data_IF_259909973087
#
_entry.id   IF_259909973087
#
_cell.length_a   1.000
_cell.length_b   1.000
_cell.length_c   1.000
_cell.angle_alpha   90.00
_cell.angle_beta   90.00
_cell.angle_gamma   90.00
#
_symmetry.space_group_name_H-M   'P 1'
#
loop_
_entity.id
_entity.type
_entity.pdbx_description
1 polymer ?
#
# COMPACT_ATOMS: atom_id res chain seq x y z
N UNK A 1 15.14 -43.76 43.93
CA UNK A 1 14.57 -44.11 42.88
C UNK A 1 13.95 -42.63 42.62
N UNK A 2 12.87 -42.41 43.36
CA UNK A 2 12.16 -40.84 42.54
C UNK A 2 13.65 -39.59 42.39
N UNK A 3 14.08 -39.61 43.02
CA UNK A 3 15.27 -38.84 43.23
C UNK A 3 16.44 -38.75 41.93
N UNK A 4 16.43 -39.89 42.29
CA UNK A 4 17.33 -40.89 40.43
C UNK A 4 16.75 -40.64 39.32
N UNK A 5 14.98 -40.69 39.03
CA UNK A 5 14.37 -40.63 38.30
C UNK A 5 14.25 -39.57 37.95
N UNK A 6 14.14 -38.19 38.61
CA UNK A 6 14.41 -36.72 38.10
C UNK A 6 15.71 -36.28 38.00
N UNK A 7 16.48 -37.01 38.47
CA UNK A 7 17.95 -36.04 37.81
C UNK A 7 17.86 -36.69 36.55
N UNK A 8 17.68 -37.65 36.05
CA UNK A 8 17.89 -38.57 34.80
C UNK A 8 16.66 -37.71 33.63
N UNK A 9 15.53 -37.29 34.16
CA UNK A 9 14.74 -36.77 33.34
C UNK A 9 15.05 -35.31 33.08
N UNK A 10 15.67 -34.65 34.17
CA UNK A 10 15.96 -33.09 34.35
C UNK A 10 17.21 -33.53 33.35
N UNK A 11 18.24 -34.06 33.42
CA UNK A 11 19.43 -34.12 32.66
C UNK A 11 19.38 -34.43 30.87
N UNK A 12 17.93 -35.42 31.05
CA UNK A 12 17.10 -35.48 29.03
C UNK A 12 16.75 -33.89 28.78
N UNK A 13 15.97 -33.28 29.62
CA UNK A 13 15.26 -32.18 29.28
C UNK A 13 16.53 -30.91 28.75
N UNK A 14 17.51 -31.24 30.11
CA UNK A 14 18.68 -30.15 29.96
C UNK A 14 19.50 -30.41 28.61
N UNK A 15 19.84 -31.22 28.10
CA UNK A 15 20.59 -31.72 26.57
C UNK A 15 19.73 -31.78 25.96
N UNK A 16 18.58 -31.85 25.54
CA UNK A 16 17.23 -31.34 24.40
C UNK A 16 17.26 -29.71 24.46
N UNK A 17 17.33 -29.21 25.29
CA UNK A 17 17.52 -27.35 25.36
C UNK A 17 19.28 -27.07 24.79
N UNK A 18 20.02 -27.77 25.06
CA UNK A 18 21.42 -27.24 24.75
C UNK A 18 21.36 -27.98 23.21
N UNK A 19 20.80 -29.30 22.88
CA UNK A 19 21.06 -29.72 21.27
C UNK A 19 19.95 -28.71 20.34
N UNK A 20 18.85 -28.36 20.85
CA UNK A 20 18.41 -27.52 19.78
C UNK A 20 18.63 -26.16 19.40
N UNK A 21 19.46 -25.47 20.31
CA UNK A 21 19.34 -24.34 20.55
C UNK A 21 21.02 -24.28 19.55
N UNK A 22 21.45 -25.27 19.93
CA UNK A 22 23.05 -25.43 18.39
C UNK A 22 22.31 -25.70 17.27
N UNK A 23 21.45 -26.61 17.07
CA UNK A 23 20.53 -26.81 15.89
C UNK A 23 20.33 -25.77 15.44
N UNK A 24 19.27 -24.81 15.57
CA UNK A 24 18.21 -23.66 15.11
C UNK A 24 19.34 -22.68 15.19
N UNK A 25 20.35 -22.27 16.40
CA UNK A 25 20.89 -21.08 15.76
C UNK A 25 21.94 -21.18 14.48
N UNK A 26 22.43 -22.77 14.08
CA UNK A 26 23.18 -22.80 13.08
C UNK A 26 22.57 -22.60 11.63
N UNK A 27 20.71 -23.63 11.43
CA UNK A 27 20.23 -23.28 10.59
C UNK A 27 19.69 -21.74 10.62
N UNK A 28 19.47 -21.22 11.69
CA UNK A 28 19.52 -19.90 10.95
C UNK A 28 20.63 -19.01 10.69
N UNK A 29 21.67 -19.48 10.88
CA UNK A 29 23.16 -18.93 10.21
C UNK A 29 23.15 -19.35 8.75
N UNK A 30 22.57 -20.14 8.72
CA UNK A 30 22.72 -20.95 7.09
C UNK A 30 20.87 -20.63 6.36
N UNK A 31 20.60 -19.48 7.19
CA UNK A 31 19.41 -18.46 6.36
C UNK A 31 18.33 -19.30 5.93
N UNK A 32 18.19 -21.02 6.56
CA UNK A 32 16.92 -21.29 6.86
C UNK A 32 15.78 -21.35 7.80
N UNK A 33 16.46 -20.46 8.70
CA UNK A 33 15.48 -20.08 9.78
C UNK A 33 15.45 -18.59 9.80
N UNK A 34 14.37 -17.80 10.24
CA UNK A 34 14.42 -16.68 10.47
C UNK A 34 15.54 -16.11 11.21
N UNK A 35 16.21 -14.37 11.25
CA UNK A 35 17.16 -14.34 11.59
C UNK A 35 17.27 -13.60 13.58
N UNK A 36 15.61 -12.90 13.49
CA UNK A 36 15.21 -12.66 14.51
C UNK A 36 15.64 -13.96 15.71
N UNK A 37 15.82 -15.33 15.52
CA UNK A 37 16.11 -16.06 16.67
C UNK A 37 17.49 -16.27 17.33
N UNK A 38 18.63 -15.66 16.30
CA UNK A 38 20.06 -15.41 16.01
C UNK A 38 20.28 -14.07 17.61
N UNK A 39 19.26 -13.46 17.70
CA UNK A 39 19.22 -11.91 18.61
C UNK A 39 19.86 -12.99 20.12
N UNK A 40 20.86 -12.19 20.60
CA UNK A 40 21.64 -12.59 21.96
C UNK A 40 20.91 -11.29 23.04
N UNK A 41 21.08 -11.84 24.37
CA UNK A 41 20.92 -11.13 25.16
C UNK A 41 22.55 -10.26 25.51
N UNK A 42 22.10 -9.62 26.82
CA UNK A 42 23.43 -9.19 27.64
C UNK A 42 24.59 -10.41 27.81
N UNK A 43 24.08 -11.55 28.13
CA UNK A 43 24.72 -12.61 28.92
C UNK A 43 24.88 -13.63 27.59
N UNK A 44 25.18 -13.30 26.31
CA UNK A 44 25.45 -14.13 25.05
C UNK A 44 24.24 -14.93 24.62
N UNK A 45 22.93 -15.21 25.60
CA UNK A 45 22.37 -16.27 25.45
C UNK A 45 21.15 -15.74 24.36
N UNK A 46 21.03 -17.13 23.32
CA UNK A 46 19.74 -17.11 22.66
C UNK A 46 18.56 -17.55 22.54
N UNK A 47 18.17 -16.59 23.60
CA UNK A 47 16.82 -16.86 24.61
C UNK A 47 15.62 -16.75 23.81
N UNK A 48 15.56 -16.41 22.61
CA UNK A 48 14.63 -16.35 21.24
C UNK A 48 14.51 -18.17 21.49
N UNK A 49 15.10 -18.98 21.30
CA UNK A 49 15.21 -20.48 20.67
C UNK A 49 14.91 -21.01 21.86
N UNK A 50 15.71 -20.54 22.99
CA UNK A 50 15.07 -21.94 24.49
C UNK A 50 13.33 -21.13 24.46
N UNK A 51 13.58 -20.00 24.77
CA UNK A 51 11.35 -19.75 24.90
C UNK A 51 10.73 -20.32 23.53
N UNK A 52 11.19 -20.46 22.53
CA UNK A 52 10.18 -20.88 21.53
C UNK A 52 10.50 -22.51 21.79
N UNK A 53 11.66 -23.16 21.81
CA UNK A 53 11.47 -24.53 22.31
C UNK A 53 10.61 -24.43 23.35
N UNK A 54 10.58 -24.20 24.54
CA UNK A 54 9.84 -24.22 25.98
C UNK A 54 8.16 -24.51 25.28
N UNK A 55 7.73 -22.90 24.29
CA UNK A 55 6.50 -23.07 23.85
C UNK A 55 6.17 -24.23 23.08
N UNK A 56 6.86 -24.79 21.96
CA UNK A 56 6.92 -25.66 21.45
C UNK A 56 6.46 -27.38 22.31
N UNK A 57 7.37 -27.33 23.31
CA UNK A 57 7.31 -28.42 24.68
C UNK A 57 6.05 -28.08 24.70
N UNK A 58 5.84 -27.30 25.86
CA UNK A 58 4.67 -26.75 26.20
C UNK A 58 3.23 -27.34 24.91
N UNK A 59 2.96 -27.05 24.33
CA UNK A 59 2.12 -26.89 23.17
C UNK A 59 1.99 -27.94 23.24
N UNK A 60 2.88 -28.98 22.52
CA UNK A 60 2.26 -30.49 22.16
C UNK A 60 2.04 -31.61 23.64
N UNK A 61 2.55 -30.74 24.57
CA UNK A 61 1.98 -31.75 25.99
C UNK A 61 0.39 -31.40 26.12
N UNK A 62 -0.02 -29.91 25.20
CA UNK A 62 -1.20 -29.53 25.82
C UNK A 62 -2.20 -30.11 24.93
N UNK A 63 -1.69 -30.31 23.77
CA UNK A 63 -2.53 -31.10 22.52
C UNK A 63 -2.65 -32.50 23.25
N UNK A 64 -1.80 -33.11 23.14
CA UNK A 64 -1.87 -34.17 23.30
C UNK A 64 -2.53 -34.91 25.01
N UNK A 65 -2.54 -33.84 25.64
CA UNK A 65 -3.48 -34.07 27.00
C UNK A 65 -2.72 -34.88 27.87
N UNK A 66 -1.31 -34.53 27.88
CA UNK A 66 -0.23 -35.28 28.54
C UNK A 66 -0.15 -37.13 28.26
N UNK A 67 -1.07 -37.19 27.52
CA UNK A 67 -0.94 -38.82 26.70
C UNK A 67 0.60 -39.45 26.62
N UNK A 68 1.42 -39.48 27.80
CA UNK A 68 2.71 -40.05 26.84
C UNK A 68 2.67 -41.33 25.66
N UNK A 69 1.92 -42.19 25.80
CA UNK A 69 2.00 -43.10 24.52
C UNK A 69 1.80 -42.86 23.11
N UNK A 70 0.95 -41.24 23.47
CA UNK A 70 1.07 -40.66 21.95
C UNK A 70 2.29 -39.96 21.73
N UNK A 71 2.71 -39.31 22.98
CA UNK A 71 4.09 -38.67 22.75
C UNK A 71 5.51 -39.47 22.54
N UNK A 72 5.73 -40.52 22.81
CA UNK A 72 6.38 -41.77 22.19
C UNK A 72 6.44 -41.92 21.42
N UNK A 73 4.94 -41.93 20.45
CA UNK A 73 4.75 -42.65 19.16
C UNK A 73 5.30 -41.44 18.06
N UNK A 74 5.00 -40.35 18.57
CA UNK A 74 5.19 -38.77 17.60
C UNK A 74 7.07 -38.88 17.76
N UNK A 75 7.86 -38.81 19.21
CA UNK A 75 9.24 -39.21 18.87
C UNK A 75 9.43 -40.44 18.27
N UNK A 76 8.75 -41.62 18.15
CA UNK A 76 9.97 -42.42 17.33
C UNK A 76 9.45 -42.31 16.21
N UNK A 77 8.41 -42.03 15.35
CA UNK A 77 8.04 -41.83 13.96
C UNK A 77 9.12 -40.50 13.33
N UNK A 78 9.59 -39.54 14.22
CA UNK A 78 10.09 -38.26 14.29
C UNK A 78 11.57 -38.89 14.01
N UNK A 79 12.38 -39.20 15.00
CA UNK A 79 13.63 -39.92 15.04
C UNK A 79 13.63 -41.45 14.14
N UNK A 80 12.47 -41.99 13.63
CA UNK A 80 12.80 -43.09 12.49
C UNK A 80 13.13 -42.06 11.18
N UNK A 81 12.42 -41.10 11.31
CA UNK A 81 12.23 -40.56 9.74
C UNK A 81 13.69 -39.84 9.73
N UNK A 82 14.34 -38.90 10.97
CA UNK A 82 16.06 -38.16 10.89
C UNK A 82 17.02 -39.35 9.98
N UNK A 83 16.71 -40.63 10.91
CA UNK A 83 17.58 -41.73 10.60
C UNK A 83 17.48 -42.53 9.31
N UNK A 84 15.65 -42.06 8.89
CA UNK A 84 15.82 -42.37 7.14
C UNK A 84 16.66 -41.81 6.52
N UNK A 85 16.36 -40.11 6.60
CA UNK A 85 17.22 -39.30 5.78
C UNK A 85 18.48 -39.22 5.95
N UNK A 86 19.08 -39.62 7.12
CA UNK A 86 20.59 -39.95 7.01
C UNK A 86 20.65 -41.34 6.12
N UNK A 87 20.18 -42.07 6.10
CA UNK A 87 20.27 -43.28 5.50
C UNK A 87 20.48 -42.74 3.92
N UNK A 88 19.32 -42.10 3.70
CA UNK A 88 18.96 -41.26 1.96
C UNK A 88 20.32 -40.66 1.71
N UNK A 89 20.99 -39.40 2.49
CA UNK A 89 21.51 -38.81 2.67
C UNK A 89 23.01 -39.25 2.26
N UNK A 90 23.51 -40.53 2.65
CA UNK A 90 24.35 -41.17 2.99
C UNK A 90 24.75 -41.82 1.39
N UNK A 91 23.28 -42.47 0.51
CA UNK A 91 23.42 -42.70 -0.69
C UNK A 91 23.51 -41.42 -1.48
N UNK A 92 22.90 -40.57 -1.43
CA UNK A 92 23.26 -39.02 -2.18
C UNK A 92 25.02 -38.72 -1.99
N UNK A 93 25.64 -38.84 -0.99
CA UNK A 93 26.83 -38.39 -0.95
C UNK A 93 27.44 -39.57 -1.35
N UNK A 94 27.52 -41.16 -1.67
CA UNK A 94 27.94 -41.78 -2.36
C UNK A 94 28.08 -41.71 -3.97
N UNK A 95 26.62 -41.24 -4.13
CA UNK A 95 26.64 -41.13 -5.74
C UNK A 95 27.08 -39.75 -6.25
N UNK A 96 26.79 -38.70 -5.64
CA UNK A 96 27.54 -37.29 -6.22
C UNK A 96 28.43 -36.68 -5.23
N UNK A 97 29.34 -36.97 -4.31
CA UNK A 97 30.36 -36.71 -4.09
C UNK A 97 31.39 -37.85 -3.33
N UNK A 98 31.85 -38.81 -4.17
CA UNK A 98 32.80 -39.74 -3.74
C UNK A 98 33.77 -39.11 -3.43
N UNK A 99 34.66 -38.31 -3.84
CA UNK A 99 35.89 -37.73 -2.93
C UNK A 99 35.96 -37.41 -1.65
N UNK A 100 35.42 -36.78 -1.07
CA UNK A 100 34.70 -36.61 0.29
C UNK A 100 35.74 -37.78 1.41
N UNK A 101 36.40 -37.61 1.83
CA UNK A 101 37.62 -38.03 2.69
C UNK A 101 36.74 -38.56 4.07
N UNK A 102 36.72 -39.88 4.21
CA UNK A 102 35.61 -40.55 5.32
C UNK A 102 36.63 -41.18 5.51
N UNK A 103 36.52 -41.48 7.23
CA UNK A 103 36.88 -42.45 8.36
C UNK A 103 36.48 -43.86 8.29
N UNK A 104 34.86 -43.89 8.38
CA UNK A 104 34.29 -44.68 8.40
C UNK A 104 33.26 -44.98 7.31
N UNK A 105 33.45 -46.21 6.35
CA UNK A 105 32.64 -46.69 4.92
C UNK A 105 31.74 -47.63 4.88
N UNK A 106 30.54 -47.28 4.93
CA UNK A 106 29.14 -48.07 5.57
C UNK A 106 29.01 -48.78 3.99
N UNK A 107 28.84 -50.41 3.70
CA UNK A 107 28.30 -51.01 2.99
C UNK A 107 27.27 -51.03 2.20
N UNK A 108 26.55 -50.84 1.20
CA UNK A 108 25.80 -50.29 0.20
C UNK A 108 24.46 -51.00 0.90
N UNK A 109 24.37 -52.09 1.05
CA UNK A 109 23.37 -53.39 1.16
C UNK A 109 22.90 -53.10 2.95
N UNK A 110 24.28 -52.81 3.90
CA UNK A 110 24.39 -52.12 4.87
C UNK A 110 23.34 -50.84 5.44
N UNK A 111 23.37 -49.97 4.17
CA UNK A 111 22.15 -48.40 4.01
C UNK A 111 20.79 -48.95 3.96
N UNK A 112 20.84 -49.81 2.55
CA UNK A 112 19.40 -50.41 2.16
C UNK A 112 18.77 -50.79 3.60
N UNK A 113 19.37 -51.86 4.23
CA UNK A 113 18.99 -52.39 5.32
C UNK A 113 18.30 -51.62 6.38
N UNK A 114 19.42 -50.84 6.23
CA UNK A 114 18.76 -49.72 7.51
C UNK A 114 17.86 -48.86 7.19
N UNK A 115 17.53 -48.42 6.12
CA UNK A 115 16.65 -47.47 5.68
C UNK A 115 15.32 -48.38 5.81
N UNK A 116 15.02 -49.85 4.95
CA UNK A 116 13.97 -50.98 4.90
C UNK A 116 13.72 -50.84 6.70
N UNK A 117 14.57 -50.83 7.41
CA UNK A 117 14.19 -51.37 8.88
C UNK A 117 13.56 -50.19 9.50
N UNK A 118 13.85 -48.69 9.22
CA UNK A 118 13.49 -47.55 9.71
C UNK A 118 11.95 -47.23 8.98
N UNK A 119 12.02 -47.46 7.58
CA UNK A 119 11.20 -47.39 7.30
C UNK A 119 10.01 -47.98 7.76
N UNK A 120 10.13 -49.40 7.88
CA UNK A 120 9.52 -50.45 8.23
C UNK A 120 8.81 -50.30 9.85
N UNK A 121 9.49 -49.46 10.99
CA UNK A 121 9.08 -48.91 11.81
C UNK A 121 8.63 -47.69 11.97
N UNK A 122 8.56 -46.94 10.87
CA UNK A 122 7.63 -45.83 10.97
C UNK A 122 6.08 -46.32 10.43
N UNK A 123 5.88 -47.33 9.64
CA UNK A 123 4.53 -47.58 9.17
C UNK A 123 3.90 -48.42 10.81
N UNK A 124 4.68 -49.30 11.18
CA UNK A 124 4.20 -50.48 12.31
C UNK A 124 3.90 -49.38 12.95
N UNK A 125 4.93 -48.06 13.57
CA UNK A 125 4.23 -47.03 14.98
C UNK A 125 3.01 -46.74 14.32
N UNK A 126 2.64 -46.05 12.85
CA UNK A 126 1.50 -45.38 12.01
C UNK A 126 0.07 -46.49 12.46
N UNK A 127 0.55 -47.94 11.95
CA UNK A 127 -0.16 -48.98 12.10
C UNK A 127 -0.84 -48.93 13.49
N UNK A 128 -0.14 -48.53 14.45
CA UNK A 128 -0.27 -48.97 16.17
C UNK A 128 -1.56 -47.59 16.71
N UNK A 129 -1.50 -46.83 16.20
CA UNK A 129 -1.84 -45.52 16.64
C UNK A 129 -2.20 -44.69 15.25
N UNK A 130 -2.81 -44.70 14.45
CA UNK A 130 -2.86 -43.29 13.56
C UNK A 130 -2.71 -41.90 13.92
N UNK A 131 -3.47 -41.20 14.94
CA UNK A 131 -3.13 -40.20 15.83
C UNK A 131 -1.88 -39.68 16.23
N UNK A 132 -0.53 -40.48 16.32
CA UNK A 132 0.76 -40.41 16.47
C UNK A 132 1.37 -39.86 15.01
N UNK A 133 0.49 -40.34 14.02
CA UNK A 133 0.73 -39.32 12.38
C UNK A 133 0.30 -38.28 12.57
N UNK A 134 -1.03 -38.14 12.82
CA UNK A 134 -1.70 -36.86 12.61
C UNK A 134 -0.70 -35.62 13.79
N UNK A 135 -0.27 -35.77 14.08
CA UNK A 135 0.37 -35.43 15.47
C UNK A 135 1.76 -34.69 14.91
N UNK A 136 2.27 -35.69 14.73
CA UNK A 136 3.59 -35.65 13.95
C UNK A 136 3.26 -34.31 12.38
N UNK A 137 2.32 -35.01 11.33
CA UNK A 137 2.25 -33.88 10.80
C UNK A 137 1.80 -32.58 10.55
N UNK A 138 0.99 -32.63 12.10
CA UNK A 138 0.67 -31.26 12.70
C UNK A 138 2.15 -29.97 12.77
N UNK A 139 2.78 -30.84 13.70
CA UNK A 139 4.29 -29.99 13.91
C UNK A 139 4.91 -29.89 12.38
N UNK A 140 5.44 -31.17 11.82
CA UNK A 140 6.14 -30.89 10.43
C UNK A 140 5.75 -29.92 9.70
N UNK A 141 4.64 -30.16 9.04
CA UNK A 141 3.90 -29.35 8.18
C UNK A 141 4.54 -27.72 8.27
N UNK A 142 4.11 -27.05 10.01
CA UNK A 142 4.17 -25.55 9.10
C UNK A 142 5.56 -25.39 9.38
N UNK A 143 6.33 -26.52 10.21
CA UNK A 143 8.08 -26.01 10.46
C UNK A 143 8.99 -26.34 8.85
N UNK A 144 8.55 -27.05 8.05
CA UNK A 144 8.80 -27.28 6.58
C UNK A 144 8.26 -25.93 5.71
N UNK A 145 6.84 -25.27 6.25
CA UNK A 145 6.24 -24.24 5.82
C UNK A 145 6.95 -22.72 5.99
N UNK A 146 7.46 -22.62 7.20
CA UNK A 146 8.75 -21.92 7.32
C UNK A 146 9.65 -21.39 6.80
N UNK A 147 10.34 -22.77 6.34
CA UNK A 147 11.58 -23.43 6.10
C UNK A 147 11.62 -22.74 4.28
N UNK A 148 10.34 -23.31 3.56
CA UNK A 148 10.13 -22.97 2.64
C UNK A 148 10.15 -21.70 1.94
N UNK A 149 9.15 -20.92 3.44
CA UNK A 149 8.83 -19.22 2.97
C UNK A 149 10.03 -18.84 3.20
N UNK A 150 11.28 -18.95 3.92
CA UNK A 150 12.41 -18.78 4.31
C UNK A 150 13.43 -18.64 3.04
N UNK A 151 13.19 -20.27 2.39
CA UNK A 151 14.03 -20.31 1.29
C UNK A 151 13.12 -19.12 -0.17
N UNK A 152 12.21 -18.93 0.16
CA UNK A 152 11.54 -18.13 -0.79
C UNK A 152 11.14 -16.84 -0.85
N UNK A 153 12.27 -16.18 0.37
CA UNK A 153 11.98 -14.83 1.06
C UNK A 153 12.30 -13.86 -0.33
N UNK A 154 13.60 -13.87 -1.14
CA UNK A 154 13.91 -13.38 -1.77
C UNK A 154 12.71 -13.00 -3.10
N UNK A 155 12.27 -14.25 -3.65
CA UNK A 155 10.91 -14.05 -4.89
C UNK A 155 9.96 -13.33 -4.35
N UNK A 156 9.49 -13.76 -2.60
CA UNK A 156 8.38 -13.12 -2.29
C UNK A 156 8.42 -11.35 -2.07
N UNK A 157 9.69 -10.92 -1.35
CA UNK A 157 10.19 -9.77 -1.56
C UNK A 157 10.33 -9.01 -2.54
N UNK A 158 10.47 -9.47 -3.84
CA UNK A 158 10.66 -9.30 -5.10
C UNK A 158 9.22 -8.72 -5.73
N UNK A 159 8.62 -9.80 -5.24
CA UNK A 159 6.98 -9.65 -5.94
C UNK A 159 6.17 -8.69 -5.13
N UNK A 160 6.81 -8.53 -3.58
CA UNK A 160 5.77 -7.57 -3.36
C UNK A 160 6.20 -6.17 -3.45
N UNK A 161 7.86 -6.00 -3.94
CA UNK A 161 8.09 -4.47 -4.54
C UNK A 161 7.74 -4.30 -5.65
N UNK A 162 7.31 -5.09 -6.52
CA UNK A 162 6.56 -4.87 -8.17
C UNK A 162 5.32 -4.19 -8.24
N UNK A 163 5.25 -5.25 -6.99
CA UNK A 163 3.20 -5.15 -7.12
C UNK A 163 2.67 -3.50 -6.44
N UNK A 164 4.06 -3.26 -5.03
CA UNK A 164 3.59 -1.77 -5.33
C UNK A 164 4.31 -0.75 -6.47
N UNK A 165 5.48 -0.71 -6.68
CA UNK A 165 5.49 0.25 -8.26
C UNK A 165 4.61 0.06 -8.43
N UNK A 166 3.79 -0.99 -9.59
CA UNK A 166 2.55 -0.98 -10.12
C UNK A 166 1.37 -0.26 -9.69
N UNK A 167 1.23 -0.10 -8.31
CA UNK A 167 -0.05 0.41 -8.01
C UNK A 167 0.42 1.98 -7.74
N UNK A 168 2.01 2.01 -7.38
CA UNK A 168 2.37 3.89 -7.33
C UNK A 168 2.18 4.35 -8.76
N UNK A 169 2.40 3.31 -9.74
CA UNK A 169 2.82 3.82 -11.30
C UNK A 169 0.89 4.29 -11.79
N UNK A 170 0.02 3.66 -11.05
CA UNK A 170 -1.68 3.54 -11.34
C UNK A 170 -1.63 4.95 -10.50
N UNK A 171 -1.82 5.56 -9.59
CA UNK A 171 -1.76 6.62 -8.83
C UNK A 171 -1.04 7.29 -9.55
N UNK A 172 -0.01 7.63 -10.11
CA UNK A 172 0.74 8.89 -10.91
C UNK A 172 -0.77 9.03 -11.97
N UNK A 173 -0.69 8.34 -12.48
CA UNK A 173 -1.68 8.09 -13.43
C UNK A 173 -3.24 9.50 -13.35
N UNK A 174 -3.31 8.45 -12.00
CA UNK A 174 -4.62 8.85 -11.42
C UNK A 174 -4.66 10.42 -11.01
N UNK A 175 -3.42 10.68 -10.47
CA UNK A 175 -2.99 12.76 -10.15
C UNK A 175 -2.96 13.59 -11.46
N UNK A 176 -2.49 12.84 -12.30
CA UNK A 176 -2.85 13.96 -13.75
C UNK A 176 -3.53 13.57 -14.54
N UNK A 177 -4.84 12.80 -14.23
CA UNK A 177 -6.02 12.92 -14.42
C UNK A 177 -6.99 14.06 -14.08
N UNK A 178 -6.32 13.73 -12.57
CA UNK A 178 -7.75 14.97 -11.77
C UNK A 178 -6.91 16.16 -12.13
N UNK A 179 -5.56 16.59 -12.04
CA UNK A 179 -4.95 17.56 -12.41
C UNK A 179 -5.20 18.57 -13.65
N UNK A 180 -5.77 17.70 -14.73
CA UNK A 180 -6.10 17.66 -15.87
C UNK A 180 -7.77 18.52 -15.92
N UNK A 181 -8.57 17.93 -15.42
CA UNK A 181 -9.72 18.40 -15.02
C UNK A 181 -9.93 19.62 -14.36
N UNK A 182 -9.10 19.76 -13.07
CA UNK A 182 -8.74 20.89 -12.41
C UNK A 182 -8.76 21.72 -13.11
N UNK A 183 -7.80 21.87 -14.26
CA UNK A 183 -6.99 23.01 -14.64
C UNK A 183 -8.03 23.19 -16.08
N UNK A 184 -8.87 22.48 -16.73
CA UNK A 184 -9.89 22.28 -17.93
C UNK A 184 -11.59 23.46 -17.25
N UNK A 185 -11.83 22.94 -15.63
CA UNK A 185 -12.76 23.74 -15.07
C UNK A 185 -12.25 25.35 -14.77
N UNK A 186 -11.31 25.62 -14.09
CA UNK A 186 -10.75 26.76 -14.17
C UNK A 186 -10.78 27.69 -14.75
N UNK A 187 -10.27 27.43 -16.65
CA UNK A 187 -9.94 27.70 -17.39
C UNK A 187 -10.82 28.10 -18.56
N UNK A 188 -12.31 28.12 -18.04
CA UNK A 188 -13.28 28.72 -18.62
C UNK A 188 -13.37 29.83 -18.49
N UNK A 189 -14.00 30.29 -19.54
CA UNK A 189 -14.18 32.44 -19.33
C UNK A 189 -15.17 32.76 -19.00
N UNK A 190 -15.64 33.57 -17.85
CA UNK A 190 -16.53 34.18 -17.29
C UNK A 190 -16.33 35.79 -17.62
N UNK A 191 -17.43 36.46 -18.65
CA UNK A 191 -17.78 37.67 -18.94
C UNK A 191 -18.17 38.45 -17.80
N UNK A 192 -18.17 39.71 -17.59
CA UNK A 192 -18.60 40.97 -16.63
C UNK A 192 -18.55 42.31 -17.32
N UNK A 193 -19.95 42.58 -17.45
CA UNK A 193 -20.47 44.00 -17.58
C UNK A 193 -19.72 44.74 -16.89
N UNK A 194 -18.92 46.23 -16.84
CA UNK A 194 -18.53 47.28 -16.59
C UNK A 194 -19.41 48.61 -16.94
N UNK A 195 -20.63 49.20 -16.06
CA UNK A 195 -20.95 49.90 -16.39
C UNK A 195 -20.13 51.94 -16.71
N UNK A 196 -19.10 51.06 -15.80
CA UNK A 196 -18.44 52.28 -15.35
C UNK A 196 -17.14 52.15 -14.46
N UNK A 197 -15.74 52.91 -14.50
CA UNK A 197 -14.75 53.37 -13.62
C UNK A 197 -15.00 52.66 -12.16
N UNK A 198 -16.16 52.63 -10.99
CA UNK A 198 -16.21 52.57 -10.17
C UNK A 198 -15.51 51.32 -9.01
N UNK A 199 -14.63 51.41 -8.39
CA UNK A 199 -13.81 50.46 -8.33
C UNK A 199 -14.51 49.78 -6.87
N UNK A 200 -15.43 50.23 -6.17
CA UNK A 200 -16.32 49.54 -5.34
C UNK A 200 -17.42 48.46 -6.15
N UNK A 201 -17.68 48.68 -7.19
CA UNK A 201 -18.31 47.72 -8.10
C UNK A 201 -17.52 46.56 -8.38
N UNK A 202 -16.39 47.13 -8.89
CA UNK A 202 -15.62 46.14 -9.95
C UNK A 202 -14.96 45.15 -8.79
N UNK A 203 -14.81 45.78 -7.53
CA UNK A 203 -14.40 44.78 -6.19
C UNK A 203 -15.45 43.81 -5.75
N UNK A 204 -16.31 44.43 -5.28
CA UNK A 204 -17.28 43.22 -5.10
C UNK A 204 -17.97 42.78 -6.40
N UNK A 205 -18.03 43.19 -7.96
CA UNK A 205 -18.07 41.80 -9.00
C UNK A 205 -16.98 40.64 -8.96
N UNK A 206 -15.51 41.07 -9.02
CA UNK A 206 -14.41 40.45 -8.17
C UNK A 206 -14.24 39.60 -7.35
N UNK A 207 -14.90 40.16 -6.02
CA UNK A 207 -15.74 38.70 -4.95
C UNK A 207 -16.23 38.11 -4.88
N UNK A 208 -17.20 38.18 -5.76
CA UNK A 208 -18.28 37.43 -6.35
C UNK A 208 -17.79 36.43 -6.74
N UNK A 209 -17.43 37.10 -8.12
CA UNK A 209 -16.54 35.74 -8.83
C UNK A 209 -15.80 34.63 -8.35
N UNK A 210 -14.86 35.35 -7.48
CA UNK A 210 -14.02 34.49 -6.83
C UNK A 210 -14.13 33.58 -5.78
N UNK A 211 -15.46 34.12 -5.40
CA UNK A 211 -16.02 33.23 -4.02
C UNK A 211 -17.06 32.08 -4.60
N UNK A 212 -17.68 32.30 -5.83
CA UNK A 212 -19.05 31.71 -6.03
C UNK A 212 -18.64 31.20 -7.98
N UNK A 213 -17.97 31.36 -8.41
CA UNK A 213 -17.20 30.86 -9.80
C UNK A 213 -15.96 30.11 -9.63
N UNK A 214 -15.87 29.06 -10.32
CA UNK A 214 -14.46 28.04 -10.01
C UNK A 214 -13.53 29.10 -11.47
N UNK A 215 -14.33 29.67 -12.53
CA UNK A 215 -13.17 30.42 -13.36
C UNK A 215 -12.54 31.30 -12.54
N UNK A 216 -11.05 31.74 -12.91
CA UNK A 216 -10.16 32.59 -12.64
C UNK A 216 -10.39 33.50 -14.03
N UNK A 217 -10.97 33.21 -15.04
CA UNK A 217 -10.96 34.14 -16.27
C UNK A 217 -12.02 34.98 -16.38
N UNK A 218 -11.50 36.32 -16.61
CA UNK A 218 -12.55 37.21 -16.42
C UNK A 218 -12.01 38.17 -17.81
N UNK A 219 -13.17 38.10 -18.48
CA UNK A 219 -14.00 38.96 -19.66
C UNK A 219 -14.39 40.55 -19.56
N UNK A 220 -14.00 41.62 -19.00
CA UNK A 220 -14.40 42.65 -18.49
C UNK A 220 -15.10 43.44 -19.93
N UNK A 221 -16.30 43.29 -19.99
CA UNK A 221 -17.01 44.55 -20.76
C UNK A 221 -17.12 45.29 -20.72
N UNK A 222 -17.18 46.53 -20.85
CA UNK A 222 -17.15 48.14 -20.98
C UNK A 222 -17.87 48.83 -22.71
N UNK A 223 -19.49 49.14 -22.23
CA UNK A 223 -19.86 49.85 -23.39
C UNK A 223 -20.05 51.08 -23.30
N UNK A 224 -19.73 52.10 -24.38
CA UNK A 224 -20.08 53.32 -24.56
C UNK A 224 -20.84 54.00 -25.62
N UNK A 225 -21.94 55.22 -25.45
CA UNK A 225 -22.46 55.85 -26.12
C UNK A 225 -21.94 56.97 -27.06
N UNK A 226 -21.20 57.45 -25.92
CA UNK A 226 -20.26 58.98 -26.76
C UNK A 226 -18.81 58.73 -26.24
N UNK A 227 -17.84 59.31 -26.81
CA UNK A 227 -16.71 59.42 -26.19
C UNK A 227 -16.37 59.94 -24.93
N UNK A 228 -16.74 61.11 -24.67
CA UNK A 228 -17.11 61.64 -23.17
C UNK A 228 -17.70 60.41 -22.45
N UNK A 229 -18.50 59.27 -22.66
CA UNK A 229 -18.34 58.21 -21.90
C UNK A 229 -17.61 57.41 -21.74
N UNK A 230 -16.93 57.28 -22.33
CA UNK A 230 -15.70 56.47 -22.32
C UNK A 230 -14.64 56.76 -21.32
N UNK A 231 -15.14 55.41 -20.48
CA UNK A 231 -13.89 55.09 -19.02
C UNK A 231 -12.73 54.19 -18.83
N UNK A 232 -12.43 53.95 -20.41
CA UNK A 232 -11.19 52.90 -20.18
C UNK A 232 -10.13 53.21 -19.58
N UNK A 233 -9.68 54.56 -19.63
CA UNK A 233 -8.67 55.25 -18.95
C UNK A 233 -8.82 54.49 -17.13
N UNK A 234 -9.98 55.03 -16.47
CA UNK A 234 -10.47 55.11 -15.31
C UNK A 234 -10.62 53.20 -15.00
N UNK A 235 -10.98 52.77 -15.85
CA UNK A 235 -11.21 51.04 -15.37
C UNK A 235 -9.69 50.58 -15.36
N UNK A 236 -9.09 50.95 -16.20
CA UNK A 236 -7.70 50.27 -16.60
C UNK A 236 -7.32 50.40 -15.61
N UNK A 237 -7.13 51.79 -14.75
CA UNK A 237 -6.20 52.15 -13.71
C UNK A 237 -7.03 51.54 -12.28
N UNK A 238 -8.18 51.53 -12.57
CA UNK A 238 -8.79 50.40 -11.22
C UNK A 238 -7.91 48.94 -10.93
N UNK A 239 -8.28 48.28 -12.83
CA UNK A 239 -7.74 46.75 -13.16
C UNK A 239 -6.05 46.67 -12.08
N UNK A 240 -5.33 47.70 -12.03
CA UNK A 240 -4.02 47.80 -11.90
C UNK A 240 -4.18 47.43 -10.62
N UNK A 241 -4.94 48.18 -9.67
CA UNK A 241 -5.42 48.30 -8.30
C UNK A 241 -6.09 46.96 -8.00
N UNK A 242 -6.70 46.62 -8.43
CA UNK A 242 -7.33 44.85 -7.87
C UNK A 242 -6.46 43.72 -8.56
N UNK A 243 -5.92 44.15 -9.39
CA UNK A 243 -4.53 42.82 -9.98
C UNK A 243 -3.77 42.65 -8.91
N UNK A 244 -3.70 43.00 -7.84
CA UNK A 244 -2.65 43.38 -6.43
C UNK A 244 -3.61 42.81 -5.76
N UNK A 245 -4.86 42.82 -5.27
CA UNK A 245 -5.83 42.05 -4.42
C UNK A 245 -6.16 41.08 -4.83
N UNK A 246 -6.61 40.44 -6.33
CA UNK A 246 -7.21 39.60 -6.70
C UNK A 246 -5.60 39.07 -7.74
N UNK A 247 -4.85 38.41 -7.41
CA UNK A 247 -3.68 38.16 -7.85
C UNK A 247 -4.35 36.75 -9.06
N UNK A 248 -5.03 35.80 -7.81
CA UNK A 248 -5.60 34.85 -8.71
C UNK A 248 -6.43 34.98 -10.26
N UNK A 249 -7.10 35.88 -10.30
CA UNK A 249 -7.70 36.78 -11.29
C UNK A 249 -7.27 37.08 -12.46
N UNK A 250 -7.17 36.50 -13.88
CA UNK A 250 -6.52 36.98 -15.14
C UNK A 250 -7.85 37.80 -15.63
N UNK A 251 -7.55 39.43 -15.47
CA UNK A 251 -8.58 40.05 -16.12
C UNK A 251 -8.08 40.16 -17.82
N UNK A 252 -9.40 40.69 -18.87
CA UNK A 252 -8.98 41.60 -19.81
C UNK A 252 -10.05 42.03 -20.44
N UNK A 253 -10.08 43.29 -20.30
CA UNK A 253 -10.53 44.45 -20.43
C UNK A 253 -10.97 44.15 -22.69
N UNK A 254 -12.10 44.66 -22.45
CA UNK A 254 -12.54 45.11 -23.73
C UNK A 254 -13.63 46.06 -23.94
N UNK A 255 -13.56 47.21 -24.95
CA UNK A 255 -14.38 48.76 -24.72
C UNK A 255 -15.15 48.34 -25.85
N UNK A 256 -16.24 48.56 -25.83
CA UNK A 256 -16.79 48.80 -27.60
C UNK A 256 -17.71 49.92 -27.66
N UNK A 257 -18.08 50.36 -28.28
CA UNK A 257 -19.08 51.26 -28.97
C UNK A 257 -20.54 50.32 -28.89
N UNK A 258 -21.69 51.55 -28.28
CA UNK A 258 -22.82 50.45 -27.89
C UNK A 258 -23.60 50.83 -26.90
N UNK A 259 -24.90 50.63 -26.60
CA UNK A 259 -25.78 50.66 -25.81
C UNK A 259 -26.13 48.92 -25.20
N UNK A 260 -26.42 48.26 -23.82
CA UNK A 260 -26.26 47.77 -23.27
C UNK A 260 -27.69 46.98 -23.68
N UNK A 261 -27.98 45.78 -24.13
CA UNK A 261 -29.32 45.31 -24.67
C UNK A 261 -29.00 43.52 -24.89
N UNK A 262 -30.37 43.02 -25.26
CA UNK A 262 -30.16 41.82 -25.25
C UNK A 262 -29.45 41.24 -26.49
N UNK A 263 -29.63 41.75 -27.28
CA UNK A 263 -28.83 41.46 -29.05
C UNK A 263 -26.81 41.75 -28.75
N UNK A 264 -26.40 42.55 -27.94
CA UNK A 264 -25.20 42.99 -27.65
C UNK A 264 -24.70 41.62 -27.06
N UNK A 265 -25.26 41.22 -25.65
CA UNK A 265 -25.37 39.83 -24.96
C UNK A 265 -25.22 39.10 -26.28
N UNK A 266 -25.94 38.54 -26.71
CA UNK A 266 -26.05 37.38 -27.85
C UNK A 266 -24.80 37.51 -28.91
N UNK A 267 -24.72 38.85 -29.35
CA UNK A 267 -23.45 39.07 -30.24
C UNK A 267 -22.47 38.32 -29.21
N UNK A 268 -21.68 39.35 -28.45
CA UNK A 268 -20.64 38.83 -27.56
C UNK A 268 -20.56 37.62 -26.84
N UNK A 269 -21.61 36.51 -26.93
CA UNK A 269 -21.50 35.23 -26.37
C UNK A 269 -21.46 34.39 -27.47
N UNK A 270 -21.93 34.81 -28.45
CA UNK A 270 -21.31 33.61 -29.59
C UNK A 270 -19.79 34.41 -29.94
N UNK A 271 -19.62 35.64 -30.31
CA UNK A 271 -17.90 35.95 -30.42
C UNK A 271 -17.35 35.29 -29.70
N UNK A 272 -17.13 35.38 -28.15
CA UNK A 272 -16.43 34.94 -27.33
C UNK A 272 -16.63 33.22 -26.78
N UNK A 273 -17.14 32.77 -27.58
CA UNK A 273 -17.61 31.58 -27.03
C UNK A 273 -18.20 31.56 -25.62
N UNK A 274 -19.02 32.23 -24.95
CA UNK A 274 -18.83 32.27 -23.86
C UNK A 274 -20.67 31.65 -23.48
N UNK A 275 -21.29 31.12 -22.85
CA UNK A 275 -22.59 30.69 -22.21
C UNK A 275 -22.81 31.51 -21.67
N UNK A 276 -24.28 32.15 -21.83
CA UNK A 276 -25.06 33.14 -21.12
C UNK A 276 -25.43 32.87 -19.88
N UNK A 277 -24.76 31.89 -19.08
CA UNK A 277 -25.02 31.62 -17.98
C UNK A 277 -23.96 31.44 -16.97
N UNK A 278 -22.69 32.03 -18.14
CA UNK A 278 -21.12 32.77 -17.60
C UNK A 278 -21.37 34.14 -17.89
N UNK A 279 -22.53 34.69 -17.93
CA UNK A 279 -22.14 35.93 -18.02
C UNK A 279 -22.90 36.45 -17.20
N UNK A 280 -22.19 37.83 -16.55
CA UNK A 280 -22.43 38.26 -14.93
C UNK A 280 -22.71 39.99 -15.68
N UNK A 281 -24.03 40.40 -15.11
CA UNK A 281 -24.23 41.91 -15.20
C UNK A 281 -24.48 42.08 -14.03
N UNK A 282 -24.85 43.40 -13.50
CA UNK A 282 -25.75 44.66 -12.45
C UNK A 282 -26.74 44.46 -13.00
N UNK A 283 -27.75 44.65 -11.61
CA UNK A 283 -29.23 44.64 -11.66
C UNK A 283 -30.00 45.73 -12.69
N UNK A 284 -30.30 45.77 -13.65
CA UNK A 284 -30.81 46.33 -14.87
C UNK A 284 -32.26 47.22 -13.82
N UNK A 285 -31.84 48.46 -14.15
CA UNK A 285 -32.73 49.36 -13.82
C UNK A 285 -34.00 49.89 -14.24
N UNK A 286 -35.11 50.35 -13.89
CA UNK A 286 -36.22 50.52 -14.54
C UNK A 286 -36.12 51.43 -15.59
N UNK A 287 -35.20 52.33 -16.17
CA UNK A 287 -35.06 53.06 -17.38
C UNK A 287 -34.42 52.07 -18.73
N UNK A 288 -34.58 50.53 -18.19
CA UNK A 288 -34.49 49.38 -19.69
C UNK A 288 -35.55 49.42 -19.86
N UNK A 289 -35.58 49.16 -21.48
CA UNK A 289 -36.79 48.37 -22.05
C UNK A 289 -37.29 47.14 -22.32
N UNK A 290 -36.40 46.50 -21.51
CA UNK A 290 -36.18 45.06 -21.30
C UNK A 290 -36.24 44.43 -20.30
N UNK A 291 -36.82 43.14 -20.21
CA UNK A 291 -37.01 42.43 -18.67
C UNK A 291 -35.69 41.25 -18.62
N UNK A 292 -35.66 40.85 -17.01
CA UNK A 292 -34.77 40.10 -16.79
C UNK A 292 -34.53 39.01 -17.92
N UNK A 293 -35.97 38.47 -18.26
CA UNK A 293 -36.20 37.49 -18.92
C UNK A 293 -35.73 37.10 -20.20
N UNK A 294 -36.06 38.59 -21.25
CA UNK A 294 -35.08 38.83 -22.55
C UNK A 294 -33.71 38.87 -22.35
N UNK A 295 -33.02 38.62 -21.42
CA UNK A 295 -31.64 38.31 -21.30
C UNK A 295 -31.02 36.89 -21.37
N UNK A 296 -32.26 36.45 -20.74
CA UNK A 296 -31.74 34.53 -21.76
C UNK A 296 -30.47 33.74 -20.75
N UNK A 297 -30.86 33.95 -19.43
CA UNK A 297 -30.18 33.02 -18.52
C UNK A 297 -28.87 33.88 -17.88
N UNK A 298 -28.75 35.15 -18.17
CA UNK A 298 -27.45 35.71 -17.57
C UNK A 298 -27.74 36.24 -16.16
N UNK A 299 -26.36 36.01 -15.28
CA UNK A 299 -26.19 35.83 -13.82
C UNK A 299 -26.65 37.23 -13.37
N UNK A 300 -27.05 37.83 -12.23
CA UNK A 300 -27.01 39.42 -11.93
C UNK A 300 -26.83 39.17 -10.35
N UNK A 301 -25.69 39.96 -10.33
CA UNK A 301 -24.63 40.02 -9.33
C UNK A 301 -24.52 41.31 -8.14
N UNK A 302 -25.23 42.30 -8.72
CA UNK A 302 -25.68 43.48 -7.60
C UNK A 302 -26.21 44.12 -8.57
#
# INVERSE_FOLDING_TARGET
>A
VVVDAVLVLSGAVLTSFVGVTGLVHRMALDQCFPRFLLKTNRRGTFHRIIITFFLLCSSILIITRGRLLSLAGVYTISFLGVMTLFGIGNILLKIRRKELKRTYRAGWITVIVAICATSLGIIGNVIIDYNNFVFFLQYFVPTVLIVVIMYMRVLILRSLLNAANYIMTKMLVWRSIIIDEMTALTNQRVMLFARGGRLDRLHKAFMYVMKNETSRRILLVHLYRSEEENQEKEISEGLKALAQIFPELEVKLIVRKGSFSPQVIDSLSNEFQIPKNNIFIGAPEEKHPFSVQDLGGVRIIF
#
